data_IF_155686485474
#
_entry.id   IF_155686485474
#
_cell.length_a   1.000
_cell.length_b   1.000
_cell.length_c   1.000
_cell.angle_alpha   90.00
_cell.angle_beta   90.00
_cell.angle_gamma   90.00
#
_symmetry.space_group_name_H-M   'P 1'
#
loop_
_entity.id
_entity.type
_entity.pdbx_description
1 polymer ?
#
# COMPACT_ATOMS: atom_id res chain seq x y z
N UNK A 1 10.09 38.83 -21.55
CA UNK A 1 8.65 38.35 -21.93
C UNK A 1 9.04 36.46 -22.48
N UNK A 2 10.32 35.75 -21.98
CA UNK A 2 10.45 34.51 -22.08
C UNK A 2 10.36 33.50 -20.82
N UNK A 3 10.63 34.45 -20.06
CA UNK A 3 11.07 33.51 -18.91
C UNK A 3 10.59 34.01 -17.84
N UNK A 4 9.04 34.35 -18.24
CA UNK A 4 8.19 34.39 -17.18
C UNK A 4 7.35 32.70 -17.33
N UNK A 5 7.34 32.31 -18.14
CA UNK A 5 6.88 31.12 -18.70
C UNK A 5 7.38 29.84 -18.12
N UNK A 6 8.49 29.80 -17.77
CA UNK A 6 9.08 28.30 -17.44
C UNK A 6 9.19 28.99 -15.38
N UNK A 7 9.38 29.95 -14.73
CA UNK A 7 8.37 29.39 -13.65
C UNK A 7 7.25 29.09 -13.22
N UNK A 8 6.28 29.02 -14.23
CA UNK A 8 5.05 28.43 -13.86
C UNK A 8 4.66 26.84 -13.61
N UNK A 9 5.81 26.06 -15.14
CA UNK A 9 5.34 24.52 -14.59
C UNK A 9 5.83 23.81 -13.60
N UNK A 10 6.81 24.70 -12.67
CA UNK A 10 7.70 23.50 -11.60
C UNK A 10 6.28 23.80 -10.44
N UNK A 11 5.24 24.66 -10.27
CA UNK A 11 4.68 24.84 -8.98
C UNK A 11 3.10 24.00 -9.76
N UNK A 12 3.44 23.17 -10.55
CA UNK A 12 1.94 22.44 -10.61
C UNK A 12 1.86 20.88 -10.31
N UNK A 13 3.39 20.77 -9.64
CA UNK A 13 3.34 19.01 -9.66
C UNK A 13 3.74 18.43 -7.87
N UNK A 14 3.11 19.81 -7.15
CA UNK A 14 2.73 19.71 -5.66
C UNK A 14 1.71 19.09 -5.17
N UNK A 15 0.62 19.22 -6.26
CA UNK A 15 -1.11 18.97 -5.85
C UNK A 15 -1.42 17.08 -5.61
N UNK A 16 -0.20 16.59 -6.04
CA UNK A 16 -0.36 14.92 -5.77
C UNK A 16 -0.20 14.45 -4.94
N UNK A 17 -0.35 14.31 -3.98
CA UNK A 17 -0.16 13.84 -2.19
C UNK A 17 -1.05 14.09 -1.27
N UNK A 18 -2.89 13.69 -1.20
CA UNK A 18 -3.96 13.92 -0.74
C UNK A 18 -3.71 13.25 0.08
N UNK A 19 -2.85 12.75 1.13
CA UNK A 19 -2.74 11.89 2.31
C UNK A 19 -1.80 12.81 3.20
N UNK A 20 -1.89 13.36 3.99
CA UNK A 20 -0.90 13.55 5.19
C UNK A 20 0.01 12.96 6.17
N UNK A 21 0.67 11.70 5.05
CA UNK A 21 1.04 10.68 5.67
C UNK A 21 2.60 11.35 6.06
N UNK A 22 3.20 11.41 7.04
CA UNK A 22 4.64 11.12 7.37
C UNK A 22 5.46 10.19 6.31
N UNK A 23 6.56 10.51 5.86
CA UNK A 23 7.73 9.65 4.98
C UNK A 23 8.16 8.71 5.17
N UNK A 24 7.98 8.12 6.67
CA UNK A 24 8.14 6.80 7.12
C UNK A 24 6.69 6.18 7.27
N UNK A 25 5.34 6.28 7.45
CA UNK A 25 4.50 5.98 6.93
C UNK A 25 3.77 5.78 5.77
N UNK A 26 4.23 6.58 4.46
CA UNK A 26 4.15 6.07 3.38
C UNK A 26 5.22 4.85 3.05
N UNK A 27 6.23 4.90 3.61
CA UNK A 27 7.27 3.40 3.52
C UNK A 27 6.82 2.38 4.21
N UNK A 28 6.49 2.32 5.35
CA UNK A 28 5.77 1.71 5.98
C UNK A 28 4.65 1.17 5.54
N UNK A 29 3.33 1.55 4.94
CA UNK A 29 2.60 1.18 4.19
C UNK A 29 2.75 0.46 2.62
N UNK A 30 4.22 1.14 2.16
CA UNK A 30 4.16 0.67 0.91
C UNK A 30 4.57 -1.05 1.32
N UNK A 31 5.76 -1.16 2.58
CA UNK A 31 6.06 -2.46 2.79
C UNK A 31 5.28 -3.64 3.56
N UNK A 32 3.89 -2.99 4.18
CA UNK A 32 2.84 -3.71 4.19
C UNK A 32 1.76 -4.67 2.54
N UNK A 33 1.39 -3.45 1.92
CA UNK A 33 0.82 -3.39 0.57
C UNK A 33 2.10 -4.82 0.17
N UNK A 34 3.56 -4.84 -0.07
CA UNK A 34 4.38 -5.30 -1.00
C UNK A 34 4.48 -6.93 -0.01
N UNK A 35 4.36 -7.29 1.25
CA UNK A 35 3.90 -8.69 2.11
C UNK A 35 2.70 -9.26 2.02
N UNK A 36 1.70 -8.53 1.86
CA UNK A 36 0.51 -9.02 1.56
C UNK A 36 0.53 -9.25 -0.06
N UNK A 37 0.74 -8.65 -1.09
CA UNK A 37 1.00 -9.23 -2.33
C UNK A 37 1.82 -10.64 -2.63
N UNK A 38 2.91 -10.88 -1.67
CA UNK A 38 3.99 -12.22 -1.76
C UNK A 38 2.87 -13.32 -0.96
N UNK A 39 1.86 -13.16 -0.03
CA UNK A 39 0.96 -13.91 0.49
C UNK A 39 -0.27 -14.20 -0.24
N UNK A 40 -0.58 -13.15 -0.90
CA UNK A 40 -1.58 -13.73 -1.46
C UNK A 40 -1.02 -14.18 -3.21
N UNK A 41 0.04 -13.65 -3.20
CA UNK A 41 0.96 -14.71 -4.31
C UNK A 41 1.17 -15.70 -4.34
N UNK A 42 1.82 -16.43 -3.01
CA UNK A 42 1.98 -17.70 -2.82
C UNK A 42 0.47 -18.80 -2.46
N UNK A 43 -0.43 -17.92 -1.95
CA UNK A 43 -1.86 -18.44 -1.76
C UNK A 43 -2.44 -18.72 -3.58
N UNK A 44 -2.55 -18.07 -4.10
CA UNK A 44 -2.55 -18.37 -5.53
C UNK A 44 -1.91 -19.19 -6.51
N UNK A 45 -1.08 -19.66 -6.28
CA UNK A 45 0.21 -20.57 -6.92
C UNK A 45 -0.04 -21.77 -6.23
N UNK A 46 -0.57 -21.68 -4.95
CA UNK A 46 -1.39 -22.96 -4.43
C UNK A 46 -2.18 -23.63 -5.27
N UNK A 47 -1.79 -25.22 -5.64
CA UNK A 47 -3.08 -25.90 -6.67
C UNK A 47 -4.36 -26.01 -5.86
N UNK A 48 -4.85 -24.89 -4.92
CA UNK A 48 -6.07 -24.66 -4.37
C UNK A 48 -6.86 -23.44 -4.91
N UNK A 49 -6.85 -23.48 -5.76
CA UNK A 49 -7.11 -21.80 -6.61
C UNK A 49 -9.04 -21.68 -6.25
N UNK A 50 -9.40 -23.13 -6.31
CA UNK A 50 -10.93 -23.01 -5.65
C UNK A 50 -11.37 -23.32 -4.57
N UNK A 51 -10.16 -24.01 -3.42
CA UNK A 51 -10.65 -24.63 -2.76
C UNK A 51 -10.72 -23.54 -1.44
N UNK A 52 -11.78 -24.45 -0.27
CA UNK A 52 -11.68 -23.28 1.20
C UNK A 52 -10.70 -23.27 1.83
N UNK A 53 -9.32 -23.35 1.40
CA UNK A 53 -8.41 -23.89 1.82
C UNK A 53 -7.46 -22.48 1.24
N UNK A 54 -8.15 -21.85 -0.04
CA UNK A 54 -7.27 -20.50 -0.58
C UNK A 54 -8.07 -19.71 0.21
N UNK A 55 -9.20 -19.73 -0.14
CA UNK A 55 -10.13 -18.92 1.22
C UNK A 55 -9.60 -18.11 2.43
N UNK A 56 -9.23 -19.53 2.80
CA UNK A 56 -8.34 -19.20 4.34
C UNK A 56 -7.07 -18.98 4.31
N UNK A 57 -6.44 -19.29 3.20
CA UNK A 57 -5.29 -18.80 3.10
C UNK A 57 -5.32 -17.15 3.38
N UNK A 58 -6.02 -16.49 1.80
CA UNK A 58 -6.26 -15.50 1.78
C UNK A 58 -6.87 -14.63 2.71
N UNK A 59 -7.96 -14.94 3.75
CA UNK A 59 -7.85 -14.25 5.11
C UNK A 59 -6.68 -14.32 5.66
N UNK A 60 -5.64 -14.35 6.14
CA UNK A 60 -4.48 -14.98 6.63
C UNK A 60 -3.50 -13.93 6.54
N UNK A 61 -3.60 -13.41 4.94
CA UNK A 61 -3.22 -12.28 4.26
C UNK A 61 -3.34 -11.31 4.47
N UNK A 62 -4.67 -11.04 4.43
CA UNK A 62 -5.49 -9.66 4.58
C UNK A 62 -5.31 -9.73 6.74
N UNK A 63 -5.36 -10.41 7.26
CA UNK A 63 -5.16 -10.58 8.82
C UNK A 63 -3.85 -10.40 9.09
N UNK A 64 -2.69 -10.70 8.39
CA UNK A 64 -1.33 -10.10 8.45
C UNK A 64 -1.15 -8.75 8.09
N UNK A 65 -1.75 -8.36 6.89
CA UNK A 65 -1.81 -6.50 6.04
C UNK A 65 -2.45 -5.64 7.06
N UNK A 66 -3.65 -6.08 7.96
CA UNK A 66 -4.11 -5.13 8.71
C UNK A 66 -3.07 -4.99 10.05
N UNK A 67 -2.49 -6.42 10.50
CA UNK A 67 -1.91 -5.96 12.09
C UNK A 67 -0.17 -5.46 11.06
N UNK A 68 0.16 -5.68 10.14
CA UNK A 68 0.92 -4.58 9.37
C UNK A 68 0.62 -3.05 9.85
N UNK A 69 -0.22 -2.91 9.10
CA UNK A 69 -0.69 -1.56 8.68
C UNK A 69 -1.05 -0.91 10.67
N UNK A 70 -1.05 -1.57 11.62
CA UNK A 70 -1.45 -0.99 12.60
C UNK A 70 -0.06 -0.75 13.22
N UNK A 71 1.18 -1.13 13.29
CA UNK A 71 2.11 -1.17 13.07
C UNK A 71 2.13 0.30 12.83
N UNK A 72 2.25 0.68 11.36
CA UNK A 72 2.61 1.87 11.19
C UNK A 72 2.14 3.24 11.85
N UNK A 73 0.32 3.20 12.23
CA UNK A 73 -0.10 3.88 13.18
C UNK A 73 -1.45 3.40 13.58
N UNK A 74 -2.17 4.42 14.56
CA UNK A 74 -3.90 3.72 14.76
C UNK A 74 -4.69 4.21 14.35
N UNK A 75 -4.48 5.08 12.83
CA UNK A 75 -5.49 5.08 11.82
C UNK A 75 -5.52 4.10 11.02
N UNK A 76 -4.74 3.41 10.75
CA UNK A 76 -4.66 1.95 9.94
C UNK A 76 -5.37 0.84 10.68
N UNK A 77 -5.66 0.95 11.93
CA UNK A 77 -6.44 -0.57 12.41
C UNK A 77 -7.91 -0.63 12.08
N UNK A 78 -8.34 -1.75 11.44
CA UNK A 78 -9.39 -1.67 10.83
C UNK A 78 -10.27 -2.53 11.43
#
# INVERSE_FOLDING_TARGET
MKQLITIALVGLLAACSSQNLTQEQKEGLNRCAQQNFQCESSCSNSSLNESMTNGVCMRKCVDEHNACKAQVGPEFIN
#
